data_IF_573324873872
#
_entry.id   IF_573324873872
#
_cell.length_a   1.000
_cell.length_b   1.000
_cell.length_c   1.000
_cell.angle_alpha   90.00
_cell.angle_beta   90.00
_cell.angle_gamma   90.00
#
_symmetry.space_group_name_H-M   'P 1'
#
loop_
_entity.id
_entity.type
_entity.pdbx_description
1 polymer ?
#
# COMPACT_ATOMS: atom_id res chain seq x y z
N UNK A 1 13.74 -33.73 11.48
CA UNK A 1 14.15 -32.73 10.60
C UNK A 1 13.34 -31.68 9.78
N UNK A 2 13.96 -30.60 9.00
CA UNK A 2 13.24 -29.48 8.79
C UNK A 2 13.45 -29.88 7.50
N UNK A 3 11.92 -29.92 6.86
CA UNK A 3 11.64 -29.77 5.46
C UNK A 3 12.04 -28.65 4.84
N UNK A 4 13.02 -27.51 5.38
CA UNK A 4 13.30 -26.67 4.23
C UNK A 4 12.53 -25.10 4.81
N UNK A 5 13.06 -24.17 4.49
CA UNK A 5 12.69 -22.98 4.82
C UNK A 5 12.92 -21.80 3.91
N UNK A 6 12.26 -21.11 3.34
CA UNK A 6 12.25 -20.03 1.58
C UNK A 6 12.43 -18.78 2.34
N UNK A 7 13.14 -17.89 2.21
CA UNK A 7 12.98 -16.62 2.51
C UNK A 7 13.33 -15.70 1.28
N UNK A 8 12.26 -14.77 0.78
CA UNK A 8 12.54 -13.99 -0.15
C UNK A 8 11.84 -12.67 0.01
N UNK A 9 12.01 -11.80 -0.46
CA UNK A 9 12.73 -10.51 -0.78
C UNK A 9 12.26 -9.61 -1.88
N UNK A 10 11.18 -8.50 -2.04
CA UNK A 10 11.22 -7.96 -3.37
C UNK A 10 11.16 -6.85 -2.86
N UNK A 11 12.10 -5.37 -3.72
CA UNK A 11 12.17 -4.50 -3.87
C UNK A 11 11.80 -3.85 -4.98
N UNK A 12 10.63 -2.76 -5.14
CA UNK A 12 10.14 -2.13 -6.53
C UNK A 12 9.89 -1.02 -6.70
N UNK A 13 9.85 -0.18 -7.57
CA UNK A 13 9.11 0.94 -7.81
C UNK A 13 7.90 0.95 -7.88
N UNK A 14 6.88 2.25 -7.65
CA UNK A 14 6.09 2.41 -8.27
C UNK A 14 5.75 1.49 -10.04
N UNK A 15 4.63 0.97 -10.05
CA UNK A 15 4.15 0.67 -11.24
C UNK A 15 3.30 2.01 -11.79
N UNK A 16 4.55 2.45 -13.22
CA UNK A 16 4.17 3.30 -13.93
C UNK A 16 2.81 3.25 -14.70
N UNK A 17 2.42 1.93 -15.04
CA UNK A 17 0.95 1.87 -15.57
C UNK A 17 0.09 2.14 -14.98
N UNK A 18 0.06 1.69 -13.42
CA UNK A 18 -1.07 2.33 -12.32
C UNK A 18 -1.27 3.57 -11.90
N UNK A 19 -0.11 4.11 -12.10
CA UNK A 19 -0.03 5.21 -12.22
C UNK A 19 -0.90 6.71 -13.50
N UNK A 20 -0.46 5.65 -14.23
CA UNK A 20 -1.03 6.63 -15.97
C UNK A 20 -2.48 6.17 -15.99
N UNK A 21 -2.71 5.13 -15.52
CA UNK A 21 -4.07 4.81 -15.69
C UNK A 21 -4.93 5.63 -14.50
N UNK A 22 -4.59 5.74 -13.25
CA UNK A 22 -5.21 6.13 -12.70
C UNK A 22 -5.43 7.99 -12.89
N UNK A 23 -4.18 8.09 -13.21
CA UNK A 23 -4.60 9.55 -13.60
C UNK A 23 -4.69 9.93 -15.19
N UNK A 24 -4.98 8.59 -15.74
CA UNK A 24 -5.68 9.08 -17.46
C UNK A 24 -7.36 9.48 -16.78
N UNK A 25 -7.90 9.11 -15.76
CA UNK A 25 -9.02 9.63 -15.41
C UNK A 25 -9.66 10.68 -14.38
N UNK A 26 -8.66 11.47 -14.72
CA UNK A 26 -8.22 12.88 -13.64
C UNK A 26 -7.88 13.16 -12.12
N UNK A 27 -7.12 11.49 -12.07
CA UNK A 27 -6.92 11.38 -10.46
C UNK A 27 -5.70 12.53 -10.55
N UNK A 28 -5.44 13.25 -9.88
CA UNK A 28 -4.08 13.51 -9.08
C UNK A 28 -2.96 12.66 -8.86
N UNK A 29 -1.48 13.31 -9.52
CA UNK A 29 -0.53 12.25 -9.35
C UNK A 29 -0.40 12.00 -7.79
N UNK A 30 -0.33 13.00 -7.04
CA UNK A 30 -0.34 12.65 -5.41
C UNK A 30 -1.20 11.59 -4.72
N UNK A 31 -2.65 11.68 -5.60
CA UNK A 31 -3.41 10.89 -5.16
C UNK A 31 -3.76 9.66 -5.47
N UNK A 32 -3.14 9.42 -6.81
CA UNK A 32 -3.26 8.07 -7.54
C UNK A 32 -1.82 7.12 -6.90
N UNK A 33 -0.25 8.24 -6.33
CA UNK A 33 0.06 7.46 -5.52
C UNK A 33 -0.12 7.10 -4.26
N UNK A 34 -0.93 7.45 -3.68
CA UNK A 34 -1.16 7.22 -2.39
C UNK A 34 -2.58 5.82 -2.36
N UNK A 35 -3.22 6.06 -3.45
CA UNK A 35 -4.24 5.10 -3.47
C UNK A 35 -3.55 3.71 -3.93
N UNK A 36 -2.86 3.97 -4.90
CA UNK A 36 -1.58 2.41 -5.20
C UNK A 36 -0.98 1.94 -3.97
N UNK A 37 -0.35 2.76 -2.94
CA UNK A 37 0.21 2.40 -1.57
C UNK A 37 -0.78 2.07 -0.74
N UNK A 38 -2.28 2.82 -0.77
CA UNK A 38 -3.33 2.01 0.36
C UNK A 38 -3.65 0.95 -0.60
N UNK A 39 -3.67 0.30 -1.71
CA UNK A 39 -4.35 -0.40 -2.03
C UNK A 39 -3.33 -1.71 -1.73
N UNK A 40 -1.61 -1.34 -1.64
CA UNK A 40 -0.90 -2.60 -1.42
C UNK A 40 -0.88 -2.72 -0.22
N UNK A 41 -1.30 -1.99 1.08
CA UNK A 41 -1.68 -2.66 2.20
C UNK A 41 -2.63 -2.96 2.51
N UNK A 42 -3.90 -2.62 1.42
CA UNK A 42 -4.99 -3.22 2.05
C UNK A 42 -5.15 -4.72 2.23
N UNK A 43 -4.45 -4.97 0.90
CA UNK A 43 -4.16 -6.89 0.94
C UNK A 43 -4.10 -7.39 2.36
N UNK A 44 -3.10 -6.89 3.19
CA UNK A 44 -2.40 -7.38 4.36
C UNK A 44 -3.45 -6.90 5.24
N UNK A 45 -3.86 -5.85 5.27
CA UNK A 45 -4.43 -5.25 6.50
C UNK A 45 -5.58 -6.17 6.62
N UNK A 46 -6.07 -6.20 5.85
CA UNK A 46 -7.51 -6.89 5.51
C UNK A 46 -7.99 -7.94 6.06
N UNK A 47 -6.52 -9.32 6.20
CA UNK A 47 -6.25 -10.11 6.85
C UNK A 47 -6.69 -10.37 8.32
N UNK A 48 -6.37 -9.25 8.97
CA UNK A 48 -6.39 -8.76 10.43
C UNK A 48 -7.87 -9.04 10.81
N UNK A 49 -8.31 -10.24 11.52
CA UNK A 49 -9.44 -10.27 12.32
C UNK A 49 -10.27 -9.14 13.09
N UNK A 50 -9.51 -8.65 13.54
CA UNK A 50 -9.85 -7.26 15.01
C UNK A 50 -9.99 -5.88 13.86
N UNK A 51 -11.28 -5.46 13.83
CA UNK A 51 -11.62 -3.87 12.68
C UNK A 51 -10.94 -2.89 13.81
N UNK A 52 -10.72 -2.47 15.03
CA UNK A 52 -10.15 -1.16 15.51
C UNK A 52 -8.90 -1.83 15.14
N UNK A 53 -8.02 -2.61 14.83
CA UNK A 53 -6.54 -2.79 14.54
C UNK A 53 -6.25 -2.25 13.12
N UNK A 54 -6.96 -3.10 12.13
CA UNK A 54 -7.38 -2.58 10.55
C UNK A 54 -7.27 -0.98 10.45
N UNK A 55 -8.70 -0.36 11.52
CA UNK A 55 -9.04 0.94 11.63
C UNK A 55 -7.31 1.66 11.51
N UNK A 56 -6.87 1.37 12.86
CA UNK A 56 -5.84 2.28 13.20
C UNK A 56 -4.47 2.18 12.66
N UNK A 57 -3.96 1.10 12.19
CA UNK A 57 -3.09 0.92 10.54
C UNK A 57 -3.33 1.85 9.27
N UNK A 58 -4.68 1.64 8.95
CA UNK A 58 -4.83 2.40 7.72
C UNK A 58 -5.02 4.02 8.06
N UNK A 59 -5.23 3.87 9.26
CA UNK A 59 -4.95 5.98 9.63
C UNK A 59 -3.63 5.73 9.59
N UNK A 60 -3.03 5.05 10.38
CA UNK A 60 -1.10 5.35 10.55
C UNK A 60 -0.66 5.66 9.36
N UNK A 61 -1.05 4.49 8.01
CA UNK A 61 -1.05 4.50 7.03
C UNK A 61 -1.14 6.11 6.23
N UNK A 62 -2.65 6.69 6.45
CA UNK A 62 -2.51 7.54 5.98
C UNK A 62 -1.92 8.92 6.70
N UNK A 63 -1.39 8.72 7.80
CA UNK A 63 -0.84 10.07 8.35
C UNK A 63 0.50 10.39 7.86
N UNK A 64 1.04 8.82 8.04
CA UNK A 64 2.57 8.35 6.98
C UNK A 64 2.84 9.72 5.91
N UNK A 65 1.91 9.02 4.98
CA UNK A 65 1.56 9.69 3.23
C UNK A 65 1.61 10.93 3.57
N UNK A 66 0.47 11.62 4.19
CA UNK A 66 0.55 13.09 4.16
C UNK A 66 2.22 13.65 4.81
N UNK A 67 2.58 13.06 6.02
CA UNK A 67 3.99 13.25 6.68
C UNK A 67 4.94 13.31 4.95
N UNK A 68 5.46 12.56 4.43
CA UNK A 68 6.32 12.23 3.35
C UNK A 68 6.22 12.76 2.03
N UNK A 69 4.56 13.03 1.38
CA UNK A 69 4.15 14.00 0.54
C UNK A 69 4.47 15.39 0.44
N UNK A 70 5.29 15.60 1.42
CA UNK A 70 5.49 17.22 1.58
C UNK A 70 6.93 17.34 1.05
#
# INVERSE_FOLDING_TARGET
>A
EIVGAGHASTTGRFDEEHLFYLMSRGIAESDARRLVIRGFFAEVINEIPVEAIRDRLMKRIEDELVRVGR
#
